data_IF_347537423077
#
_entry.id   IF_347537423077
#
_cell.length_a   1.000
_cell.length_b   1.000
_cell.length_c   1.000
_cell.angle_alpha   90.00
_cell.angle_beta   90.00
_cell.angle_gamma   90.00
#
_symmetry.space_group_name_H-M   'P 1'
#
loop_
_entity.id
_entity.type
_entity.pdbx_description
1 polymer ?
#
# COMPACT_ATOMS: atom_id res chain seq x y z
N UNK A 1 -0.20 -15.97 22.30
CA UNK A 1 -0.02 -17.16 21.50
C UNK A 1 0.43 -16.68 19.78
N UNK A 2 1.77 -16.99 19.75
CA UNK A 2 2.17 -16.28 18.43
C UNK A 2 1.79 -17.27 17.85
N UNK A 3 1.64 -17.52 16.37
CA UNK A 3 1.43 -18.68 14.91
C UNK A 3 2.75 -17.71 14.32
N UNK A 4 3.65 -18.81 14.58
CA UNK A 4 4.72 -19.25 13.28
C UNK A 4 3.99 -19.51 12.35
N UNK A 5 4.46 -19.53 11.28
CA UNK A 5 4.36 -19.81 9.61
C UNK A 5 5.11 -19.84 8.65
N UNK A 6 6.34 -20.22 8.70
CA UNK A 6 6.72 -21.34 7.47
C UNK A 6 7.42 -21.06 6.94
N UNK A 7 8.34 -21.96 5.84
CA UNK A 7 9.62 -22.03 5.77
C UNK A 7 10.40 -21.64 4.92
N UNK A 8 12.09 -21.56 5.18
CA UNK A 8 13.21 -21.48 4.18
C UNK A 8 13.16 -22.79 3.44
N UNK A 9 13.22 -22.03 1.57
CA UNK A 9 13.74 -22.50 0.54
C UNK A 9 14.38 -21.75 -0.62
N UNK A 10 15.80 -22.26 -0.16
CA UNK A 10 16.56 -21.88 -1.36
C UNK A 10 16.88 -21.60 -2.63
N UNK A 11 17.18 -20.49 -3.36
CA UNK A 11 17.49 -20.92 -4.62
C UNK A 11 18.34 -19.96 -5.23
N UNK A 12 19.06 -20.27 -5.60
CA UNK A 12 20.63 -19.48 -6.19
C UNK A 12 20.22 -18.44 -7.26
N UNK A 13 21.08 -17.26 -7.55
CA UNK A 13 20.51 -16.76 -8.84
C UNK A 13 21.45 -16.85 -9.82
N UNK A 14 20.91 -16.86 -11.16
CA UNK A 14 21.26 -16.97 -12.37
C UNK A 14 20.84 -15.37 -13.24
N UNK A 15 21.44 -14.19 -13.59
CA UNK A 15 20.38 -13.45 -14.82
C UNK A 15 21.59 -12.57 -14.58
N UNK A 16 22.61 -13.28 -15.79
CA UNK A 16 23.26 -12.54 -17.28
C UNK A 16 22.56 -10.53 -17.13
N UNK A 17 24.15 -10.33 -17.08
CA UNK A 17 23.95 -8.63 -17.45
C UNK A 17 24.83 -8.50 -18.84
N UNK A 18 23.54 -7.91 -19.73
CA UNK A 18 24.19 -7.84 -21.02
C UNK A 18 24.72 -6.43 -21.11
N UNK A 19 26.11 -6.43 -21.75
CA UNK A 19 26.94 -5.35 -22.03
C UNK A 19 26.48 -4.47 -23.23
N UNK A 20 26.09 -3.37 -23.70
CA UNK A 20 25.84 -2.82 -24.39
C UNK A 20 27.72 -1.84 -24.91
N UNK A 21 27.85 -2.59 -26.18
CA UNK A 21 29.06 -1.60 -26.58
C UNK A 21 28.63 -0.86 -27.70
N UNK A 22 29.12 0.68 -27.35
CA UNK A 22 28.83 1.64 -28.42
C UNK A 22 29.93 1.67 -29.02
N UNK A 23 29.64 1.71 -30.58
CA UNK A 23 30.68 1.92 -31.71
C UNK A 23 30.46 2.94 -32.51
N UNK A 24 30.41 4.12 -32.40
CA UNK A 24 30.50 4.92 -33.26
C UNK A 24 31.86 6.15 -33.31
N UNK A 25 32.25 6.38 -34.33
CA UNK A 25 33.50 7.52 -34.49
C UNK A 25 33.20 7.92 -35.66
N UNK A 26 32.62 9.46 -34.88
CA UNK A 26 32.45 10.25 -36.03
C UNK A 26 33.53 12.09 -35.98
N UNK A 27 33.77 12.84 -36.80
CA UNK A 27 34.69 13.60 -36.68
C UNK A 27 34.60 15.04 -36.62
N UNK A 28 35.18 15.63 -36.05
CA UNK A 28 34.95 17.18 -35.15
C UNK A 28 34.74 18.26 -36.35
N UNK A 29 34.13 19.15 -35.99
CA UNK A 29 34.06 20.77 -35.89
C UNK A 29 33.45 21.44 -35.51
N UNK A 30 33.69 22.34 -34.57
CA UNK A 30 32.91 23.57 -34.09
C UNK A 30 31.47 23.88 -33.51
N UNK A 31 31.57 23.88 -32.16
CA UNK A 31 30.72 25.25 -31.84
C UNK A 31 29.26 24.95 -31.24
N UNK A 32 28.67 25.57 -30.03
CA UNK A 32 27.76 26.09 -29.52
C UNK A 32 26.36 24.71 -28.68
N UNK A 33 26.48 24.94 -27.70
CA UNK A 33 24.96 25.07 -26.62
C UNK A 33 24.30 23.85 -26.80
N UNK A 34 24.10 22.95 -25.84
CA UNK A 34 23.22 22.91 -24.74
C UNK A 34 23.64 21.85 -24.04
N UNK A 35 23.79 22.04 -22.56
CA UNK A 35 23.71 21.13 -21.97
C UNK A 35 22.44 21.17 -21.30
N UNK A 36 21.75 20.36 -21.70
CA UNK A 36 20.42 19.82 -21.82
C UNK A 36 20.78 18.69 -20.65
N UNK A 37 20.63 19.51 -19.54
CA UNK A 37 20.74 18.61 -17.78
C UNK A 37 19.24 17.64 -18.07
N UNK A 38 19.01 16.56 -18.79
CA UNK A 38 17.84 15.34 -18.21
C UNK A 38 18.17 15.02 -16.78
N UNK A 39 17.69 15.76 -15.90
CA UNK A 39 17.46 15.70 -14.70
C UNK A 39 16.13 15.02 -14.44
N UNK A 40 16.01 13.63 -15.10
CA UNK A 40 14.98 13.47 -14.33
C UNK A 40 14.09 13.69 -13.36
N UNK A 41 14.11 14.83 -12.79
CA UNK A 41 13.01 14.63 -11.42
C UNK A 41 12.17 13.23 -11.62
N UNK A 42 12.95 12.32 -10.62
CA UNK A 42 12.31 11.69 -10.04
C UNK A 42 11.24 11.77 -9.05
N UNK A 43 10.24 12.55 -9.36
CA UNK A 43 9.16 13.25 -8.53
C UNK A 43 8.49 11.80 -7.53
N UNK A 44 9.02 11.94 -6.72
CA UNK A 44 8.28 11.13 -5.71
C UNK A 44 6.81 11.32 -5.72
N UNK A 45 6.35 10.44 -6.46
CA UNK A 45 4.55 10.21 -6.96
C UNK A 45 3.82 10.54 -5.51
N UNK A 46 3.13 12.27 -5.50
CA UNK A 46 2.56 12.34 -3.73
C UNK A 46 1.31 11.23 -3.98
N UNK A 47 0.88 11.05 -2.78
CA UNK A 47 0.04 10.22 -2.20
C UNK A 47 -1.37 10.99 -2.75
N UNK A 48 -1.94 9.42 -3.59
CA UNK A 48 -3.36 10.56 -4.09
C UNK A 48 -4.44 9.71 -3.78
N UNK A 49 -5.47 9.52 -3.49
CA UNK A 49 -6.52 8.86 -2.38
C UNK A 49 -7.19 8.21 -3.94
N UNK A 50 -7.18 6.63 -3.80
CA UNK A 50 -8.05 5.96 -4.40
C UNK A 50 -9.72 6.15 -3.65
N UNK A 51 -10.40 6.70 -3.83
CA UNK A 51 -11.68 6.76 -3.54
C UNK A 51 -12.33 5.66 -3.54
N UNK A 52 -12.44 4.35 -4.41
CA UNK A 52 -12.84 3.13 -4.23
C UNK A 52 -12.15 2.49 -3.03
N UNK A 53 -10.90 2.86 -3.17
CA UNK A 53 -10.59 1.39 -2.25
C UNK A 53 -10.27 2.31 -0.70
N UNK A 54 -10.38 3.70 -0.74
CA UNK A 54 -10.89 4.17 0.81
C UNK A 54 -11.92 3.67 1.20
N UNK A 55 -13.00 3.83 0.47
CA UNK A 55 -14.38 3.72 0.75
C UNK A 55 -14.47 2.13 1.26
N UNK A 56 -13.53 1.21 0.37
CA UNK A 56 -13.75 -0.76 0.69
C UNK A 56 -12.89 -0.56 2.13
N UNK A 57 -11.79 0.16 2.27
CA UNK A 57 -11.10 -0.02 4.22
C UNK A 57 -12.34 0.58 4.63
N UNK A 58 -13.36 2.13 4.70
CA UNK A 58 -13.95 2.25 5.49
C UNK A 58 -15.49 0.93 5.84
N UNK A 59 -15.24 0.33 4.94
CA UNK A 59 -16.72 -0.76 4.79
C UNK A 59 -16.09 -1.81 5.86
N UNK A 60 -14.50 -2.32 5.23
CA UNK A 60 -13.93 -3.41 6.44
C UNK A 60 -13.79 -2.88 7.75
N UNK A 61 -13.52 -1.47 8.49
CA UNK A 61 -13.46 -0.98 9.00
C UNK A 61 -15.04 -1.10 10.35
N UNK A 62 -16.00 -0.34 9.36
CA UNK A 62 -17.02 -0.49 10.26
C UNK A 62 -17.32 -1.81 10.12
N UNK A 63 -17.39 -2.92 9.66
CA UNK A 63 -17.61 -3.88 9.62
C UNK A 63 -16.97 -4.45 11.14
N UNK A 64 -15.70 -4.30 11.32
CA UNK A 64 -14.86 -4.95 12.21
C UNK A 64 -15.29 -4.17 13.71
N UNK A 65 -15.56 -2.86 13.45
CA UNK A 65 -16.01 -1.87 14.73
C UNK A 65 -17.07 -2.61 15.23
N UNK A 66 -18.27 -3.14 14.20
CA UNK A 66 -19.50 -3.60 14.52
C UNK A 66 -19.10 -4.64 15.26
N UNK A 67 -18.03 -5.85 14.82
CA UNK A 67 -18.07 -7.15 15.28
C UNK A 67 -17.59 -6.78 16.65
N UNK A 68 -16.88 -5.81 17.05
CA UNK A 68 -16.13 -5.69 18.31
C UNK A 68 -17.10 -4.68 19.69
N UNK A 69 -18.32 -4.36 19.02
CA UNK A 69 -19.55 -3.64 19.99
C UNK A 69 -20.40 -5.16 20.52
N UNK A 70 -20.33 -5.72 19.17
CA UNK A 70 -21.01 -7.32 19.52
C UNK A 70 -20.51 -8.46 20.76
N UNK A 71 -18.84 -7.67 20.75
CA UNK A 71 -18.61 -8.51 21.85
C UNK A 71 -17.73 -9.55 20.95
N UNK A 72 -17.33 -9.81 20.15
CA UNK A 72 -16.82 -10.66 18.78
C UNK A 72 -15.56 -10.18 18.86
N UNK A 73 -14.54 -11.01 17.98
CA UNK A 73 -13.15 -10.98 17.93
C UNK A 73 -13.04 -9.99 16.40
N UNK A 74 -11.81 -8.75 17.02
CA UNK A 74 -11.40 -8.25 16.11
C UNK A 74 -10.52 -7.89 15.54
N UNK A 75 -9.69 -6.78 14.75
CA UNK A 75 -8.65 -6.43 14.60
C UNK A 75 -7.83 -5.62 14.69
N UNK A 76 -8.49 -4.43 14.89
CA UNK A 76 -8.36 -3.02 14.71
C UNK A 76 -8.66 -2.31 16.33
N UNK A 77 -7.75 -1.85 16.77
CA UNK A 77 -8.22 -1.12 18.21
C UNK A 77 -9.15 -0.09 18.16
N UNK A 78 -10.23 0.32 18.98
CA UNK A 78 -11.20 1.01 18.92
C UNK A 78 -11.11 1.95 20.18
N UNK A 79 -11.20 3.40 19.96
CA UNK A 79 -11.73 4.28 21.59
C UNK A 79 -12.76 3.82 22.05
N UNK A 80 -12.90 3.73 23.52
CA UNK A 80 -13.74 3.30 24.15
C UNK A 80 -15.07 3.87 24.26
N UNK A 81 -15.22 5.41 23.59
CA UNK A 81 -16.06 6.19 23.11
C UNK A 81 -16.52 6.91 21.59
N UNK A 82 -15.89 5.72 20.80
CA UNK A 82 -15.91 5.75 19.44
C UNK A 82 -17.27 5.61 18.83
N UNK A 83 -17.53 5.98 17.89
CA UNK A 83 -18.88 6.47 17.04
C UNK A 83 -18.62 5.74 15.82
N UNK A 84 -19.40 5.32 15.03
CA UNK A 84 -19.44 5.09 13.54
C UNK A 84 -19.37 6.17 12.85
N UNK A 85 -20.08 7.39 13.07
CA UNK A 85 -19.63 8.69 12.22
C UNK A 85 -18.31 9.11 13.00
N UNK A 86 -17.91 9.10 13.92
CA UNK A 86 -16.87 9.60 14.71
C UNK A 86 -15.73 8.97 13.83
N UNK A 87 -15.55 7.60 13.88
CA UNK A 87 -14.74 6.75 12.70
C UNK A 87 -14.76 6.94 11.32
N UNK A 88 -15.76 6.88 11.13
CA UNK A 88 -15.90 7.23 9.21
C UNK A 88 -14.82 8.34 9.11
N UNK A 89 -15.10 9.43 10.00
CA UNK A 89 -14.57 10.85 9.56
C UNK A 89 -13.76 10.63 9.89
N UNK A 90 -12.97 10.46 10.53
CA UNK A 90 -11.36 9.73 11.12
C UNK A 90 -10.66 9.62 10.06
N UNK A 91 -11.51 7.91 9.64
CA UNK A 91 -10.63 7.65 8.65
C UNK A 91 -10.40 8.49 6.90
N UNK A 92 -11.99 9.39 6.81
CA UNK A 92 -11.93 9.99 5.65
C UNK A 92 -10.65 11.26 5.69
N UNK A 93 -10.86 11.83 6.98
CA UNK A 93 -9.49 12.53 7.87
C UNK A 93 -8.10 12.04 6.75
N UNK A 94 -7.94 11.13 7.63
CA UNK A 94 -6.50 10.21 7.42
C UNK A 94 -6.52 10.09 5.82
N UNK A 95 -7.38 9.01 5.17
CA UNK A 95 -6.80 9.00 4.09
C UNK A 95 -6.67 10.65 3.07
N UNK A 96 -7.41 11.36 3.31
CA UNK A 96 -6.91 12.60 2.57
C UNK A 96 -5.48 12.60 2.70
N UNK A 97 -4.55 12.14 3.04
CA UNK A 97 -2.94 12.60 3.16
C UNK A 97 -2.82 13.80 3.78
N UNK A 98 -3.52 15.02 4.19
CA UNK A 98 -3.18 15.80 4.97
C UNK A 98 -3.50 15.41 6.86
N UNK A 99 -3.77 14.87 7.21
CA UNK A 99 -3.92 14.65 8.82
C UNK A 99 -3.84 13.27 8.84
N UNK A 100 -2.13 12.97 9.12
CA UNK A 100 -2.01 11.88 9.59
C UNK A 100 -2.36 11.02 10.75
N UNK A 101 -2.29 12.21 11.71
CA UNK A 101 -3.08 12.24 12.82
C UNK A 101 -4.13 11.96 13.46
N UNK A 102 -5.22 11.85 12.36
CA UNK A 102 -6.73 11.84 12.23
C UNK A 102 -7.26 10.60 12.69
N UNK A 103 -6.61 9.37 12.75
CA UNK A 103 -6.83 8.06 13.23
C UNK A 103 -5.85 7.58 13.74
N UNK A 104 -6.40 7.38 15.36
CA UNK A 104 -5.45 7.45 16.06
C UNK A 104 -5.95 5.86 17.04
N UNK A 105 -4.86 4.67 16.07
CA UNK A 105 -4.78 3.38 16.15
C UNK A 105 -2.55 3.13 16.14
N UNK A 106 -2.69 1.91 16.69
CA UNK A 106 -1.05 1.55 16.68
C UNK A 106 -0.56 1.84 15.19
N UNK A 107 0.67 1.93 15.21
CA UNK A 107 1.69 2.14 13.82
C UNK A 107 1.27 0.26 13.14
N UNK A 108 1.50 -0.86 14.02
CA UNK A 108 1.22 -1.84 12.82
C UNK A 108 -0.01 -2.06 12.32
N UNK A 109 -1.51 -1.25 13.28
CA UNK A 109 -2.54 -1.12 12.60
C UNK A 109 -2.65 -0.09 11.53
N UNK A 110 -2.07 1.01 11.15
CA UNK A 110 -2.38 1.62 10.26
C UNK A 110 -1.40 1.14 9.09
N UNK A 111 -0.08 0.07 9.35
CA UNK A 111 0.04 -0.56 8.13
C UNK A 111 -0.50 -1.85 7.75
N UNK A 112 -1.48 -2.46 8.52
CA UNK A 112 -2.34 -3.25 8.22
C UNK A 112 -3.27 -2.77 6.92
N UNK A 113 -4.26 -1.28 8.01
CA UNK A 113 -4.87 -0.84 6.62
C UNK A 113 -4.19 -0.34 5.21
N UNK A 114 -3.08 0.22 5.56
CA UNK A 114 -2.91 0.55 4.22
C UNK A 114 -2.25 -0.46 3.41
N UNK A 115 -2.19 -1.83 3.56
CA UNK A 115 -2.33 -3.38 2.90
C UNK A 115 -3.25 -3.35 1.91
N UNK A 116 -4.86 -3.14 3.12
CA UNK A 116 -6.57 -3.50 2.38
C UNK A 116 -6.36 -2.50 1.44
N UNK A 117 -5.81 -1.13 1.42
CA UNK A 117 -5.88 0.03 0.98
C UNK A 117 -5.51 0.01 -0.70
N UNK A 118 -4.09 -0.62 -0.26
CA UNK A 118 -3.11 -1.19 -1.55
C UNK A 118 -3.87 -2.33 -2.54
N UNK A 119 -4.14 -3.10 -1.76
CA UNK A 119 -4.78 -4.37 -2.63
C UNK A 119 -6.20 -4.23 -3.10
N UNK A 120 -7.15 -3.57 -2.56
CA UNK A 120 -8.50 -3.04 -2.66
C UNK A 120 -8.00 -1.99 -4.32
N UNK A 121 -6.86 -0.65 -4.52
CA UNK A 121 -6.83 -0.36 -5.37
C UNK A 121 -6.10 -0.51 -6.54
N UNK A 122 -5.51 -2.15 -6.52
CA UNK A 122 -5.19 -3.10 -7.58
C UNK A 122 -6.43 -3.64 -8.31
N UNK A 123 -7.64 -3.80 -7.46
CA UNK A 123 -8.55 -5.17 -8.02
C UNK A 123 -9.14 -4.24 -9.16
N UNK A 124 -9.47 -4.95 -9.90
CA UNK A 124 -10.62 -4.83 -10.91
C UNK A 124 -11.73 -3.81 -10.82
N UNK A 125 -12.29 -2.64 -11.12
CA UNK A 125 -13.83 -2.07 -10.52
C UNK A 125 -14.75 -2.78 -10.76
N UNK A 126 -14.78 -4.24 -11.51
CA UNK A 126 -15.74 -5.19 -11.65
C UNK A 126 -15.57 -6.10 -9.94
N UNK A 127 -14.87 -5.90 -9.41
CA UNK A 127 -14.43 -6.61 -8.27
C UNK A 127 -15.83 -6.50 -7.09
N UNK A 128 -16.09 -8.06 -6.55
CA UNK A 128 -17.33 -8.29 -5.93
C UNK A 128 -17.18 -7.42 -4.55
N UNK A 129 -15.98 -7.16 -4.29
CA UNK A 129 -15.71 -6.51 -2.51
C UNK A 129 -15.70 -5.03 -2.66
N UNK A 130 -16.28 -4.36 -4.15
CA UNK A 130 -16.98 -2.88 -4.45
C UNK A 130 -18.24 -3.00 -3.82
N UNK A 131 -18.91 -3.92 -4.17
CA UNK A 131 -20.28 -4.11 -3.95
C UNK A 131 -21.05 -5.13 -2.58
N UNK A 132 -20.09 -5.79 -2.22
CA UNK A 132 -20.22 -6.35 -0.97
C UNK A 132 -19.04 -7.22 -0.39
N UNK A 133 -18.44 -6.24 1.00
CA UNK A 133 -17.30 -7.10 1.52
C UNK A 133 -17.58 -8.86 1.75
N UNK A 134 -18.58 -8.86 2.08
CA UNK A 134 -19.34 -9.95 3.15
C UNK A 134 -19.48 -11.38 1.82
N UNK A 135 -19.11 -10.93 0.63
CA UNK A 135 -19.31 -11.61 -0.83
C UNK A 135 -17.93 -12.59 -0.36
N UNK A 136 -18.34 -14.38 -0.48
CA UNK A 136 -16.95 -14.75 -0.56
C UNK A 136 -16.14 -14.67 -1.64
N UNK A 137 -16.62 -14.26 -2.67
CA UNK A 137 -15.35 -13.66 -4.35
C UNK A 137 -14.37 -12.41 -3.66
N UNK A 138 -15.13 -11.67 -2.59
CA UNK A 138 -14.69 -10.52 -2.20
C UNK A 138 -13.09 -10.74 -1.47
N UNK A 139 -13.01 -12.24 -0.71
CA UNK A 139 -11.90 -12.35 0.27
C UNK A 139 -11.03 -13.05 -1.16
N UNK A 140 -11.67 -14.04 -2.08
CA UNK A 140 -10.96 -14.41 -3.20
C UNK A 140 -10.16 -13.00 -3.50
N UNK A 141 -10.66 -12.34 -4.14
CA UNK A 141 -9.86 -11.16 -4.98
C UNK A 141 -9.14 -10.90 -3.88
N UNK A 142 -9.21 -10.32 -2.56
CA UNK A 142 -8.66 -9.88 -1.64
C UNK A 142 -7.42 -10.25 -1.16
N UNK A 143 -7.31 -11.64 -0.99
CA UNK A 143 -6.17 -12.43 -0.74
C UNK A 143 -5.53 -12.83 -1.64
N UNK A 144 -5.78 -12.79 -2.96
CA UNK A 144 -4.74 -12.75 -4.17
C UNK A 144 -4.22 -11.34 -4.20
N UNK A 145 -4.50 -10.37 -3.82
CA UNK A 145 -3.70 -8.79 -3.71
C UNK A 145 -2.50 -9.08 -2.29
N UNK A 146 -3.05 -9.29 -1.08
CA UNK A 146 -2.32 -9.06 -0.24
C UNK A 146 -1.16 -10.25 -0.32
N UNK A 147 -1.39 -11.49 -0.98
CA UNK A 147 -0.41 -12.43 -1.34
C UNK A 147 0.98 -11.41 -1.80
N UNK A 148 0.78 -10.58 -2.88
CA UNK A 148 1.77 -9.86 -3.16
C UNK A 148 2.76 -8.85 -2.36
N UNK A 149 1.69 -8.26 -1.75
CA UNK A 149 1.79 -7.38 -0.64
C UNK A 149 2.91 -7.89 0.22
N UNK A 150 2.69 -9.60 0.97
CA UNK A 150 3.48 -10.36 1.35
C UNK A 150 5.21 -10.76 0.62
N UNK A 151 4.80 -10.77 -0.77
CA UNK A 151 6.04 -11.06 -2.14
C UNK A 151 6.66 -10.14 -2.03
N UNK A 152 6.85 -8.59 -1.43
CA UNK A 152 7.83 -7.09 -1.67
C UNK A 152 7.27 -6.79 -2.90
N UNK A 153 5.83 -6.61 -3.08
CA UNK A 153 5.72 -6.13 -4.81
C UNK A 153 6.22 -4.96 -4.93
N UNK A 154 6.86 -4.75 -5.60
CA UNK A 154 7.80 -2.96 -6.43
C UNK A 154 6.24 -2.14 -6.24
N UNK A 155 5.31 -2.69 -7.01
CA UNK A 155 4.30 -1.57 -6.68
C UNK A 155 3.65 -1.31 -5.22
N UNK A 156 3.46 -2.21 -4.11
CA UNK A 156 3.09 -1.98 -2.85
C UNK A 156 4.48 -1.33 -2.11
N UNK A 157 5.38 -1.78 -2.19
CA UNK A 157 6.58 -0.87 -1.90
C UNK A 157 6.65 0.57 -2.23
N UNK A 158 6.40 0.81 -3.66
CA UNK A 158 6.61 2.55 -3.95
C UNK A 158 5.09 2.98 -3.72
N UNK A 159 4.26 2.39 -3.11
CA UNK A 159 2.51 2.99 -3.07
C UNK A 159 2.86 3.22 -1.48
N UNK A 160 3.55 2.35 -0.56
CA UNK A 160 3.87 2.62 0.46
C UNK A 160 4.36 3.89 0.64
N UNK A 161 5.91 4.16 -0.02
CA UNK A 161 6.82 4.99 0.47
C UNK A 161 5.91 6.12 0.60
N UNK A 162 5.28 6.26 -0.24
CA UNK A 162 4.85 7.99 -0.81
C UNK A 162 3.34 7.88 -0.60
N UNK A 163 2.53 7.24 0.56
CA UNK A 163 1.88 6.65 1.64
C UNK A 163 2.40 6.97 3.35
N UNK A 164 3.50 6.92 3.24
CA UNK A 164 4.51 7.01 4.43
C UNK A 164 4.39 8.55 5.67
N UNK A 165 4.73 9.12 4.86
CA UNK A 165 4.49 10.68 5.37
C UNK A 165 2.84 11.28 5.58
N UNK A 166 2.11 11.33 4.33
CA UNK A 166 1.25 11.43 4.33
C UNK A 166 0.29 11.01 5.25
N UNK A 167 0.35 9.42 5.79
CA UNK A 167 -0.65 8.41 6.40
C UNK A 167 0.05 8.24 7.30
N UNK A 168 1.30 8.69 8.21
CA UNK A 168 1.80 8.36 8.81
C UNK A 168 1.98 7.01 9.78
N UNK A 169 2.66 6.04 8.32
CA UNK A 169 2.96 5.15 8.47
C UNK A 169 4.26 4.75 8.64
N UNK A 170 4.67 3.82 9.63
CA UNK A 170 5.72 3.27 9.81
C UNK A 170 6.63 3.24 9.01
N UNK A 171 8.03 2.81 9.47
CA UNK A 171 9.05 2.40 8.35
C UNK A 171 8.54 1.01 8.26
N UNK A 172 8.97 0.38 6.58
CA UNK A 172 8.63 -1.34 6.42
C UNK A 172 10.03 -1.31 7.00
N UNK A 173 10.00 -2.58 7.41
CA UNK A 173 10.71 -3.40 8.10
C UNK A 173 10.56 -4.60 6.65
N UNK A 174 12.15 -4.19 5.82
CA UNK A 174 11.84 -5.17 5.22
C UNK A 174 12.60 -6.54 5.95
N UNK A 175 11.52 -7.76 5.69
CA UNK A 175 12.27 -8.56 5.75
C UNK A 175 13.38 -8.86 5.19
N UNK A 176 14.39 -9.08 5.32
CA UNK A 176 16.02 -9.43 4.45
C UNK A 176 15.80 -11.01 4.60
N UNK A 177 14.76 -11.59 3.34
CA UNK A 177 14.77 -12.98 2.79
C UNK A 177 15.86 -13.51 2.75
#
# INVERSE_FOLDING_TARGET
>A
MRAQIFPLIRVNPAGDRKKCRALVRHKTNALLVFLWFLTCDAHAQTFAANAKAARFVTDVVMNDFHTAQAGGGYVFSYDSHETEASLSSKLGRWFSGTDPQALVMEAAEKQVLFGFYWAASMMPASSPCFRDIADPACGQDLSKWMAREIDDDPRFIRAYESARTPLGLPPLERNAH
#
